data_IF_024188179238
#
_entry.id   IF_024188179238
#
_cell.length_a   1.000
_cell.length_b   1.000
_cell.length_c   1.000
_cell.angle_alpha   90.00
_cell.angle_beta   90.00
_cell.angle_gamma   90.00
#
_symmetry.space_group_name_H-M   'P 1'
#
loop_
_entity.id
_entity.type
_entity.pdbx_description
1 polymer ?
#
# COMPACT_ATOMS: atom_id res chain seq x y z
N UNK A 1 -24.70 15.54 0.97
CA UNK A 1 -25.37 15.45 -0.52
C UNK A 1 -24.80 14.78 -1.52
N UNK A 2 -23.85 14.53 -1.90
CA UNK A 2 -23.30 13.83 -3.02
C UNK A 2 -22.96 12.44 -2.54
N UNK A 3 -22.41 12.16 -1.28
CA UNK A 3 -22.22 10.49 -1.14
C UNK A 3 -23.71 10.45 -0.94
N UNK A 4 -24.46 11.18 -0.58
CA UNK A 4 -25.94 10.44 -0.10
C UNK A 4 -27.04 10.27 -0.99
N UNK A 5 -26.07 10.84 -2.41
CA UNK A 5 -26.85 10.16 -3.64
C UNK A 5 -26.69 9.34 -4.27
N UNK A 6 -25.76 8.64 -3.64
CA UNK A 6 -25.31 7.10 -4.20
C UNK A 6 -25.29 6.14 -3.08
N UNK A 7 -24.86 6.55 -1.60
CA UNK A 7 -24.86 5.71 -0.31
C UNK A 7 -26.19 6.27 0.49
N UNK A 8 -27.18 6.07 -0.01
CA UNK A 8 -28.34 6.69 1.52
C UNK A 8 -28.31 6.62 2.48
N UNK A 9 -28.06 7.04 3.93
CA UNK A 9 -27.94 7.16 4.77
C UNK A 9 -28.89 5.90 5.38
N UNK A 10 -30.23 5.72 5.18
CA UNK A 10 -30.80 4.81 5.25
C UNK A 10 -30.86 3.19 4.98
N UNK A 11 -29.93 2.86 4.03
CA UNK A 11 -29.19 1.95 3.27
C UNK A 11 -28.42 1.57 3.66
N UNK A 12 -27.18 2.39 4.10
CA UNK A 12 -25.95 2.14 4.21
C UNK A 12 -25.61 2.33 5.63
N UNK A 13 -26.21 3.04 6.39
CA UNK A 13 -25.57 3.91 7.71
C UNK A 13 -26.52 3.37 9.01
N UNK A 14 -27.46 2.51 8.95
CA UNK A 14 -28.33 1.84 10.05
C UNK A 14 -27.99 0.18 9.35
N UNK A 15 -28.02 -0.64 10.61
CA UNK A 15 -28.05 -1.92 10.49
C UNK A 15 -29.96 -2.46 10.34
N UNK A 16 -30.43 -1.02 11.30
CA UNK A 16 -32.26 -1.17 10.81
C UNK A 16 -32.44 0.01 10.85
N UNK A 17 -33.47 0.51 9.80
CA UNK A 17 -34.23 1.82 9.75
C UNK A 17 -35.10 2.04 10.74
N UNK A 18 -35.12 0.95 11.76
CA UNK A 18 -36.54 1.55 12.92
C UNK A 18 -36.22 2.06 14.29
N UNK A 19 -34.78 1.55 13.87
CA UNK A 19 -33.87 2.70 15.05
C UNK A 19 -33.64 4.02 14.98
N UNK A 20 -33.60 3.99 13.33
CA UNK A 20 -33.33 5.62 13.47
C UNK A 20 -34.99 6.39 14.11
N UNK A 21 -35.83 5.89 14.68
CA UNK A 21 -36.80 7.10 15.40
C UNK A 21 -37.54 7.55 14.78
N UNK A 22 -38.96 8.23 14.87
CA UNK A 22 -39.12 9.31 14.53
C UNK A 22 -38.48 10.40 13.92
N UNK A 23 -37.41 10.66 13.48
CA UNK A 23 -36.49 11.79 12.83
C UNK A 23 -37.12 12.13 12.10
N UNK A 24 -38.11 13.24 12.39
CA UNK A 24 -38.61 14.11 11.03
C UNK A 24 -37.71 14.76 10.47
N UNK A 25 -37.62 14.24 8.81
CA UNK A 25 -37.19 15.22 8.03
C UNK A 25 -36.36 16.62 7.92
N UNK A 26 -37.22 17.72 9.10
CA UNK A 26 -37.10 18.61 9.41
C UNK A 26 -36.54 18.56 10.24
N UNK A 27 -35.35 17.52 11.21
CA UNK A 27 -34.59 17.80 12.05
C UNK A 27 -33.29 17.48 11.59
N UNK A 28 -32.58 16.69 10.72
CA UNK A 28 -31.73 16.42 9.76
C UNK A 28 -31.52 18.12 9.34
N UNK A 29 -30.76 18.71 9.77
CA UNK A 29 -29.89 20.22 8.98
C UNK A 29 -29.40 19.52 7.76
N UNK A 30 -29.25 19.53 6.80
CA UNK A 30 -28.78 19.26 5.66
C UNK A 30 -27.68 20.08 5.81
N UNK A 31 -26.65 18.96 5.85
CA UNK A 31 -25.05 19.62 5.92
C UNK A 31 -25.00 19.77 4.54
N UNK A 32 -24.57 21.20 3.98
CA UNK A 32 -24.20 21.60 2.86
C UNK A 32 -22.76 21.60 2.48
N UNK A 33 -21.96 21.68 3.25
CA UNK A 33 -20.66 21.46 3.70
C UNK A 33 -19.71 20.12 3.32
N UNK A 34 -19.11 19.85 2.28
CA UNK A 34 -18.29 18.81 2.29
C UNK A 34 -17.32 18.97 3.74
N UNK A 35 -17.36 18.36 4.20
CA UNK A 35 -16.17 17.74 5.48
C UNK A 35 -14.21 17.55 4.51
N UNK A 36 -13.38 18.49 4.98
CA UNK A 36 -12.46 18.45 4.01
C UNK A 36 -11.46 17.02 4.56
N UNK A 37 -10.66 16.16 3.69
CA UNK A 37 -9.40 15.42 4.86
C UNK A 37 -8.65 15.94 5.33
N UNK A 38 -7.73 15.83 6.52
CA UNK A 38 -7.15 16.22 6.94
C UNK A 38 -5.68 16.20 6.72
N UNK A 39 -4.42 17.40 6.67
CA UNK A 39 -2.96 16.80 6.06
C UNK A 39 -1.90 15.88 7.08
N UNK A 40 -1.71 15.09 7.47
CA UNK A 40 -0.80 14.42 8.28
C UNK A 40 0.49 14.27 7.74
N UNK A 41 1.77 15.05 8.15
CA UNK A 41 2.99 14.57 7.74
C UNK A 41 3.25 13.31 8.62
N UNK A 42 4.05 12.42 7.94
CA UNK A 42 4.17 10.97 8.12
C UNK A 42 5.95 10.67 8.26
N UNK A 43 6.86 10.50 9.64
CA UNK A 43 8.16 10.29 9.33
C UNK A 43 8.51 9.51 8.19
N UNK A 44 9.01 9.24 6.92
CA UNK A 44 9.20 8.39 6.09
C UNK A 44 10.63 8.43 6.10
N UNK A 45 11.70 9.69 5.51
CA UNK A 45 12.99 9.23 5.49
C UNK A 45 13.81 10.90 6.02
N UNK A 46 14.93 10.83 5.67
CA UNK A 46 15.62 12.32 6.10
C UNK A 46 15.30 13.06 5.12
N UNK A 47 14.43 13.13 3.56
CA UNK A 47 14.67 14.01 3.07
C UNK A 47 13.35 14.84 3.32
N UNK A 48 12.34 14.17 3.99
CA UNK A 48 11.34 14.79 4.36
C UNK A 48 10.30 13.65 4.40
N UNK A 49 9.04 14.28 5.35
CA UNK A 49 7.73 13.40 5.70
C UNK A 49 7.26 12.77 4.20
N UNK A 50 6.26 11.81 4.67
CA UNK A 50 5.29 11.49 3.82
C UNK A 50 4.04 12.07 4.21
N UNK A 51 3.76 12.87 3.05
CA UNK A 51 2.12 13.75 3.52
C UNK A 51 0.51 12.38 3.21
N UNK A 52 0.39 12.27 4.07
CA UNK A 52 -1.01 11.70 3.82
C UNK A 52 -2.40 12.72 4.38
N UNK A 53 -3.42 11.79 3.84
CA UNK A 53 -4.57 12.55 4.72
C UNK A 53 -5.37 11.59 4.93
N UNK A 54 -5.99 12.35 6.15
CA UNK A 54 -6.57 11.45 7.17
C UNK A 54 -8.62 11.58 6.46
N UNK A 55 -8.91 10.70 6.12
CA UNK A 55 -10.47 11.35 5.33
C UNK A 55 -11.36 11.51 7.00
N UNK A 56 -12.24 11.89 6.10
CA UNK A 56 -13.85 11.90 6.80
C UNK A 56 -14.32 10.89 7.06
N UNK A 57 -14.90 10.36 8.43
CA UNK A 57 -15.46 9.19 8.66
C UNK A 57 -16.66 8.49 7.61
N UNK A 58 -16.95 9.16 7.11
CA UNK A 58 -17.88 8.54 6.47
C UNK A 58 -17.98 8.41 4.53
N UNK A 59 -16.73 9.55 4.32
CA UNK A 59 -15.73 9.20 3.20
C UNK A 59 -15.39 8.29 3.51
N UNK A 60 -14.39 7.76 4.43
CA UNK A 60 -13.86 6.60 4.75
C UNK A 60 -14.47 5.26 4.39
N UNK A 61 -15.69 5.05 5.49
CA UNK A 61 -16.13 3.81 5.10
C UNK A 61 -16.97 3.76 3.85
N UNK A 62 -17.27 4.17 2.72
CA UNK A 62 -18.07 4.51 1.92
C UNK A 62 -17.10 3.94 0.45
N UNK A 63 -15.69 4.30 1.21
CA UNK A 63 -14.52 4.13 0.06
C UNK A 63 -14.10 2.89 0.53
N UNK A 64 -14.58 2.43 1.65
CA UNK A 64 -14.07 0.40 2.23
C UNK A 64 -15.09 -0.15 1.47
N UNK A 65 -16.17 -0.15 1.35
CA UNK A 65 -17.17 -0.46 0.56
C UNK A 65 -16.74 -0.72 -0.93
N UNK A 66 -16.77 0.25 -1.03
CA UNK A 66 -15.98 0.16 -2.70
C UNK A 66 -14.75 -0.47 -3.10
N UNK A 67 -13.70 -0.29 -1.63
CA UNK A 67 -12.26 -1.25 -1.66
C UNK A 67 -13.01 -2.74 -2.03
N UNK A 68 -14.01 -3.23 -0.83
CA UNK A 68 -14.46 -4.33 -1.21
C UNK A 68 -14.93 -4.74 -2.43
N UNK A 69 -15.72 -4.24 -2.67
CA UNK A 69 -16.20 -4.28 -4.17
C UNK A 69 -15.18 -4.48 -5.25
N UNK A 70 -14.20 -3.94 -5.31
CA UNK A 70 -13.39 -4.27 -6.46
C UNK A 70 -12.15 -5.67 -5.80
N UNK A 71 -12.00 -5.87 -4.42
CA UNK A 71 -11.36 -7.08 -4.54
C UNK A 71 -12.24 -8.16 -4.73
N UNK A 72 -13.79 -8.53 -4.66
CA UNK A 72 -14.95 -9.36 -5.20
C UNK A 72 -14.54 -9.51 -6.31
N UNK A 73 -14.62 -8.14 -7.14
CA UNK A 73 -14.60 -8.47 -8.49
C UNK A 73 -13.56 -9.17 -9.40
N UNK A 74 -12.39 -8.49 -8.64
CA UNK A 74 -10.86 -9.47 -8.76
C UNK A 74 -10.92 -10.87 -8.85
N UNK A 75 -11.66 -10.81 -7.51
CA UNK A 75 -11.46 -12.26 -6.84
C UNK A 75 -12.35 -13.07 -8.09
N UNK A 76 -13.32 -12.96 -8.29
CA UNK A 76 -14.65 -13.44 -9.02
C UNK A 76 -13.86 -13.58 -10.69
N UNK A 77 -12.95 -12.38 -11.35
CA UNK A 77 -12.48 -12.71 -12.36
C UNK A 77 -11.78 -13.65 -12.87
N UNK A 78 -11.00 -14.02 -11.72
CA UNK A 78 -10.12 -15.91 -11.55
C UNK A 78 -10.83 -16.82 -11.80
N UNK A 79 -12.35 -16.43 -11.90
CA UNK A 79 -12.99 -17.77 -12.35
C UNK A 79 -13.43 -17.51 -14.12
N UNK A 80 -13.03 -16.34 -14.59
CA UNK A 80 -13.82 -16.29 -15.84
C UNK A 80 -12.70 -16.94 -16.62
N UNK A 81 -13.52 -17.43 -17.95
CA UNK A 81 -12.77 -18.52 -19.20
C UNK A 81 -11.52 -17.83 -19.38
N UNK A 82 -11.63 -16.27 -19.70
CA UNK A 82 -10.20 -15.55 -19.90
C UNK A 82 -10.18 -14.02 -18.83
N UNK A 83 -9.70 -14.50 -17.68
CA UNK A 83 -9.24 -13.59 -16.63
C UNK A 83 -8.35 -12.39 -17.07
N UNK A 84 -8.43 -11.24 -17.11
CA UNK A 84 -7.91 -9.85 -17.18
C UNK A 84 -7.13 -9.35 -16.09
N UNK A 85 -8.17 -9.04 -15.35
CA UNK A 85 -7.71 -8.24 -14.10
C UNK A 85 -6.91 -9.04 -12.86
N UNK A 86 -7.53 -10.08 -12.56
CA UNK A 86 -6.95 -11.21 -11.68
C UNK A 86 -5.67 -11.53 -11.94
N UNK A 87 -4.88 -11.72 -13.74
CA UNK A 87 -3.83 -11.97 -13.47
C UNK A 87 -2.92 -11.26 -13.80
N UNK A 88 -2.86 -9.58 -13.34
CA UNK A 88 -2.07 -8.52 -13.35
C UNK A 88 -2.31 -7.75 -12.26
N UNK A 89 -3.64 -8.04 -11.61
CA UNK A 89 -3.54 -7.76 -10.33
C UNK A 89 -4.15 -8.89 -8.89
N UNK A 90 -3.37 -8.72 -7.58
CA UNK A 90 -3.94 -9.51 -6.60
C UNK A 90 -3.42 -7.94 -5.40
N UNK A 91 -4.62 -7.51 -4.60
CA UNK A 91 -4.68 -6.70 -3.92
C UNK A 91 -3.62 -7.56 -2.68
N UNK A 92 -3.83 -8.78 -1.87
CA UNK A 92 -3.23 -9.39 -0.89
C UNK A 92 -2.05 -9.71 -1.23
N UNK A 93 -1.63 -10.19 -2.16
CA UNK A 93 -0.20 -10.68 -2.82
C UNK A 93 0.75 -9.94 -3.09
N UNK A 94 1.63 -9.42 -2.14
CA UNK A 94 2.79 -8.36 -2.66
C UNK A 94 3.99 -9.42 -3.04
N UNK A 95 3.85 -10.51 -2.62
CA UNK A 95 4.89 -11.81 -2.79
C UNK A 95 5.77 -11.89 -4.45
N UNK A 96 3.98 -11.92 -5.16
CA UNK A 96 4.40 -12.72 -6.49
C UNK A 96 5.25 -11.40 -7.02
N UNK A 97 5.11 -10.10 -6.39
CA UNK A 97 5.55 -8.69 -7.64
C UNK A 97 6.87 -9.08 -7.37
N UNK A 98 7.28 -10.00 -5.89
CA UNK A 98 8.66 -9.63 -5.59
C UNK A 98 9.53 -11.25 -6.52
N UNK A 99 8.48 -12.05 -6.47
CA UNK A 99 9.45 -13.33 -7.15
C UNK A 99 9.25 -12.98 -8.51
N UNK A 100 8.07 -12.28 -9.31
CA UNK A 100 8.84 -11.99 -10.87
C UNK A 100 9.72 -10.67 -10.74
N UNK A 101 10.34 -9.79 -10.18
CA UNK A 101 11.45 -9.23 -10.23
C UNK A 101 12.52 -9.97 -10.33
N UNK A 102 12.91 -10.95 -8.94
CA UNK A 102 13.87 -12.09 -9.26
C UNK A 102 14.14 -12.52 -10.30
N UNK A 103 12.97 -13.29 -10.93
CA UNK A 103 12.97 -14.10 -11.97
C UNK A 103 13.42 -13.00 -13.63
N UNK A 104 12.66 -11.67 -13.57
CA UNK A 104 13.30 -10.73 -14.18
C UNK A 104 14.82 -10.17 -14.01
N UNK A 105 15.07 -10.60 -13.03
CA UNK A 105 17.09 -10.00 -12.63
C UNK A 105 17.59 -10.97 -13.12
N UNK A 106 16.52 -12.46 -13.76
CA UNK A 106 17.83 -13.55 -14.13
C UNK A 106 17.45 -13.44 -15.74
N UNK A 107 16.28 -13.37 -16.29
CA UNK A 107 15.78 -13.65 -17.63
C UNK A 107 16.17 -12.43 -18.55
N UNK A 108 15.90 -11.02 -17.99
CA UNK A 108 15.82 -10.16 -18.40
C UNK A 108 14.43 -9.38 -19.28
N UNK A 109 13.59 -10.62 -19.29
CA UNK A 109 12.18 -10.58 -20.10
C UNK A 109 11.17 -9.46 -19.85
N UNK A 110 11.63 -9.19 -18.02
CA UNK A 110 10.26 -8.32 -17.55
C UNK A 110 10.94 -7.06 -17.39
N UNK A 111 10.74 -5.48 -17.60
CA UNK A 111 11.33 -4.45 -17.00
C UNK A 111 10.40 -4.21 -15.61
N UNK A 112 11.25 -3.67 -14.78
CA UNK A 112 10.24 -3.11 -13.41
C UNK A 112 10.46 -1.39 -13.52
N UNK A 113 9.37 -0.96 -13.07
CA UNK A 113 8.90 0.23 -13.22
C UNK A 113 8.42 1.25 -11.80
N UNK A 114 9.12 2.24 -11.39
CA UNK A 114 7.99 3.23 -10.21
C UNK A 114 8.19 4.88 -10.95
N UNK A 115 7.15 4.86 -10.38
CA UNK A 115 6.51 6.36 -10.56
C UNK A 115 6.67 7.15 -9.55
N UNK A 116 7.07 8.71 -10.23
CA UNK A 116 7.49 9.66 -8.77
C UNK A 116 6.19 10.37 -8.84
N UNK A 117 5.33 10.19 -7.59
CA UNK A 117 4.27 10.81 -6.79
C UNK A 117 2.78 10.12 -7.46
N UNK A 118 3.14 9.01 -7.52
CA UNK A 118 2.01 8.59 -8.07
C UNK A 118 0.29 8.89 -8.00
N UNK A 119 0.23 8.43 -6.41
CA UNK A 119 -0.87 8.80 -6.30
C UNK A 119 -1.28 10.30 -5.89
N UNK A 120 -0.18 11.38 -6.30
CA UNK A 120 -0.38 12.98 -6.35
C UNK A 120 -0.39 13.49 -7.68
N UNK A 121 -0.49 12.33 -8.99
CA UNK A 121 -0.79 12.86 -10.33
C UNK A 121 -1.52 11.81 -10.89
N UNK A 122 -1.98 11.20 -10.38
CA UNK A 122 -3.45 10.44 -10.70
C UNK A 122 -4.59 11.96 -11.07
N UNK A 123 -4.75 11.73 -11.85
CA UNK A 123 -6.14 13.23 -12.29
C UNK A 123 -7.48 12.48 -12.11
N UNK A 124 -8.69 13.40 -11.79
CA UNK A 124 -9.67 12.93 -12.15
C UNK A 124 -10.22 12.52 -13.65
N UNK A 125 -9.47 13.02 -14.45
CA UNK A 125 -10.25 12.80 -15.69
C UNK A 125 -9.52 11.89 -16.37
N UNK A 126 -8.39 11.36 -15.57
CA UNK A 126 -7.80 9.99 -15.78
C UNK A 126 -8.86 9.05 -15.31
N UNK A 127 -9.31 8.60 -14.37
CA UNK A 127 -10.57 8.11 -13.35
C UNK A 127 -11.77 8.05 -14.43
N UNK A 128 -12.23 8.91 -14.79
CA UNK A 128 -13.43 9.93 -15.05
C UNK A 128 -13.27 8.78 -17.15
N UNK A 129 -12.31 8.63 -17.71
CA UNK A 129 -11.96 8.06 -19.16
C UNK A 129 -11.88 6.55 -18.84
N UNK A 130 -11.30 5.74 -17.78
CA UNK A 130 -11.06 4.70 -17.38
C UNK A 130 -12.25 3.97 -17.15
N UNK A 131 -13.12 4.34 -16.25
CA UNK A 131 -14.59 4.15 -15.53
C UNK A 131 -15.58 4.60 -16.61
N UNK A 132 -15.26 5.32 -17.63
CA UNK A 132 -16.57 6.24 -18.69
C UNK A 132 -17.69 5.23 -19.21
N UNK A 133 -17.12 3.89 -19.40
CA UNK A 133 -18.36 3.39 -19.65
C UNK A 133 -19.44 2.60 -18.52
N UNK A 134 -18.64 2.73 -17.50
CA UNK A 134 -19.17 2.23 -16.21
C UNK A 134 -19.66 3.32 -15.31
N UNK A 135 -21.04 3.62 -15.82
CA UNK A 135 -21.34 4.97 -15.02
C UNK A 135 -21.86 4.95 -13.38
N UNK A 136 -22.22 3.62 -13.15
CA UNK A 136 -22.08 2.98 -12.09
C UNK A 136 -21.20 3.18 -10.99
N UNK A 137 -20.66 2.48 -11.07
CA UNK A 137 -19.22 2.66 -10.50
C UNK A 137 -18.08 3.91 -10.51
N UNK A 138 -17.98 4.13 -11.79
CA UNK A 138 -17.60 6.05 -11.44
C UNK A 138 -18.24 6.63 -10.83
N UNK A 139 -20.09 6.99 -10.87
CA UNK A 139 -20.44 7.71 -9.83
C UNK A 139 -20.23 7.45 -8.46
N UNK A 140 -20.27 6.35 -8.08
CA UNK A 140 -19.89 5.72 -6.98
C UNK A 140 -18.68 6.38 -6.56
N UNK A 141 -17.17 5.69 -6.88
CA UNK A 141 -15.89 6.21 -6.80
C UNK A 141 -15.89 7.89 -6.48
N UNK A 142 -16.35 8.58 -7.48
CA UNK A 142 -16.45 9.97 -7.37
C UNK A 142 -17.62 10.64 -6.20
N UNK A 143 -18.05 10.23 -5.79
CA UNK A 143 -19.00 10.34 -4.77
C UNK A 143 -18.23 10.22 -3.63
N UNK A 144 -17.56 8.89 -2.94
CA UNK A 144 -17.22 8.77 -2.09
C UNK A 144 -15.43 9.81 -1.78
N UNK A 145 -15.17 10.15 -3.34
CA UNK A 145 -14.11 11.46 -3.19
C UNK A 145 -14.28 12.39 -2.10
N UNK A 146 -12.84 12.83 -1.65
CA UNK A 146 -13.36 14.39 -0.86
C UNK A 146 -12.75 15.05 -2.01
N UNK A 147 -12.50 16.15 -1.85
CA UNK A 147 -12.72 17.72 -2.47
C UNK A 147 -11.54 18.39 -2.12
N UNK A 148 -11.60 18.55 -0.77
CA UNK A 148 -11.06 19.27 -0.26
C UNK A 148 -9.64 18.59 1.00
N UNK A 149 -8.77 19.58 0.99
CA UNK A 149 -7.90 19.35 2.05
C UNK A 149 -7.52 19.99 3.34
N UNK A 150 -7.83 20.09 4.62
CA UNK A 150 -7.34 21.00 5.72
C UNK A 150 -6.02 20.71 5.91
N UNK A 151 -4.94 21.93 5.91
CA UNK A 151 -3.97 22.18 5.86
C UNK A 151 -3.44 22.78 7.28
N UNK A 152 -3.52 22.39 8.42
CA UNK A 152 -3.05 22.78 9.77
C UNK A 152 -1.38 22.47 10.37
N UNK A 153 -0.92 21.80 9.48
CA UNK A 153 0.48 21.61 9.92
C UNK A 153 1.24 23.38 10.64
N UNK A 154 1.08 24.06 9.67
CA UNK A 154 1.17 25.68 10.41
C UNK A 154 0.00 25.83 11.08
N UNK A 155 -0.24 25.28 12.33
CA UNK A 155 -1.20 25.85 13.22
C UNK A 155 -1.58 27.26 13.00
N UNK A 156 -0.56 28.54 12.97
CA UNK A 156 -1.51 29.89 12.68
C UNK A 156 -1.77 30.55 11.49
N UNK A 157 -1.65 29.71 10.65
CA UNK A 157 -2.13 29.90 8.86
C UNK A 157 -2.48 28.74 8.38
N UNK A 158 -3.83 27.82 8.96
CA UNK A 158 -4.41 26.93 8.38
C UNK A 158 -5.07 26.94 7.18
N UNK A 159 -4.83 25.79 6.12
CA UNK A 159 -5.79 26.31 4.46
C UNK A 159 -6.20 25.36 4.45
N UNK A 160 -7.36 25.59 3.57
CA UNK A 160 -8.41 24.56 2.79
C UNK A 160 -7.91 24.73 1.71
N UNK A 161 -7.54 23.51 0.81
CA UNK A 161 -7.12 23.43 -0.74
C UNK A 161 -8.18 22.75 -0.99
N UNK A 162 -8.99 23.09 -2.56
CA UNK A 162 -9.30 22.13 -3.08
C UNK A 162 -8.69 20.98 -3.99
N UNK A 163 -8.50 19.90 -4.05
CA UNK A 163 -7.89 18.70 -5.07
C UNK A 163 -7.83 18.96 -5.97
N UNK A 164 -7.01 18.72 -7.02
CA UNK A 164 -7.12 18.67 -8.11
C UNK A 164 -7.18 17.18 -8.97
N UNK A 165 -6.06 16.52 -7.93
CA UNK A 165 -6.08 15.06 -7.91
C UNK A 165 -7.12 14.32 -7.67
N UNK A 166 -7.15 13.02 -8.03
CA UNK A 166 -8.10 12.00 -7.82
C UNK A 166 -8.17 11.70 -5.65
N UNK A 167 -7.00 11.68 -5.52
CA UNK A 167 -7.41 10.83 -4.33
C UNK A 167 -5.94 11.39 -3.37
N UNK A 168 -6.18 11.33 -2.22
CA UNK A 168 -4.78 11.52 -1.46
C UNK A 168 -4.06 10.45 -0.62
N UNK A 169 -3.22 10.44 -0.68
CA UNK A 169 -2.62 8.69 0.17
C UNK A 169 -3.86 8.92 1.86
N UNK A 170 -4.86 8.08 2.08
CA UNK A 170 -5.32 8.06 3.22
C UNK A 170 -6.59 7.42 2.45
N UNK A 171 -7.06 7.55 1.43
CA UNK A 171 -8.30 7.06 0.84
C UNK A 171 -8.25 6.09 0.27
N UNK A 172 -8.89 4.82 0.84
CA UNK A 172 -8.81 3.78 0.49
C UNK A 172 -9.37 3.21 -1.10
N UNK A 173 -9.67 4.09 -1.79
CA UNK A 173 -9.65 3.89 -3.33
C UNK A 173 -8.42 4.58 -4.18
N UNK A 174 -7.36 5.12 -3.42
CA UNK A 174 -6.39 5.45 -3.89
C UNK A 174 -5.61 4.06 -4.29
N UNK A 175 -5.28 2.85 -4.14
CA UNK A 175 -4.49 2.08 -4.37
C UNK A 175 -4.98 1.31 -4.84
N UNK A 176 -6.27 0.95 -5.07
CA UNK A 176 -6.98 -0.20 -5.88
C UNK A 176 -7.35 0.70 -7.29
N UNK A 177 -7.78 1.91 -7.57
CA UNK A 177 -8.03 2.29 -8.58
C UNK A 177 -6.83 2.95 -9.08
N UNK A 178 -5.77 3.46 -8.65
CA UNK A 178 -4.36 3.41 -8.95
C UNK A 178 -3.47 1.84 -10.32
N UNK A 179 -3.86 1.07 -9.54
CA UNK A 179 -3.39 -0.33 -9.82
C UNK A 179 -4.39 -0.53 -11.27
N UNK A 180 -5.50 -0.36 -10.81
CA UNK A 180 -6.33 -0.66 -11.94
C UNK A 180 -6.01 -0.16 -13.24
N UNK A 181 -5.90 1.14 -13.25
CA UNK A 181 -5.52 2.35 -14.07
C UNK A 181 -4.38 2.19 -14.79
N UNK A 182 -3.14 1.68 -13.98
CA UNK A 182 -1.99 1.16 -14.69
C UNK A 182 -2.15 -0.03 -15.32
N UNK A 183 -2.93 -0.85 -15.02
CA UNK A 183 -2.91 -2.15 -15.85
C UNK A 183 -3.37 -1.71 -17.01
N UNK A 184 -4.69 -0.85 -17.08
CA UNK A 184 -5.39 -0.62 -18.18
C UNK A 184 -4.28 0.09 -19.56
N UNK A 185 -3.25 0.79 -18.66
CA UNK A 185 -1.86 1.85 -19.64
C UNK A 185 -0.95 0.86 -19.56
N UNK A 186 -0.64 -0.35 -19.20
CA UNK A 186 -0.02 -1.74 -19.24
C UNK A 186 -0.22 -2.58 -20.28
N UNK A 187 -1.74 -2.72 -20.53
CA UNK A 187 -2.81 -3.72 -21.21
C UNK A 187 -2.59 -2.98 -22.98
N UNK A 188 -2.78 -1.42 -22.98
CA UNK A 188 -2.39 -0.56 -24.09
C UNK A 188 -1.12 -0.43 -24.43
N UNK A 189 -0.12 -0.13 -24.13
CA UNK A 189 1.00 -0.08 -24.39
C UNK A 189 1.39 -1.80 -24.80
N UNK A 190 0.94 -2.62 -24.39
CA UNK A 190 1.28 -3.80 -24.90
C UNK A 190 0.65 -4.62 -26.02
N UNK A 191 -0.65 -3.67 -26.29
CA UNK A 191 -1.28 -4.09 -27.34
C UNK A 191 -1.11 -3.56 -28.52
N UNK A 192 -0.58 -2.00 -28.24
CA UNK A 192 0.61 -1.45 -29.44
C UNK A 192 1.48 -1.54 -29.93
N UNK A 193 2.87 -2.62 -28.75
CA UNK A 193 3.98 -2.26 -29.37
C UNK A 193 4.02 -4.45 -29.66
N UNK A 194 3.14 -4.89 -29.34
CA UNK A 194 2.55 -6.43 -30.35
C UNK A 194 2.08 -6.45 -31.58
N UNK A 195 1.44 -5.13 -31.58
CA UNK A 195 1.02 -5.34 -33.06
C UNK A 195 1.87 -4.77 -34.31
N UNK A 196 3.38 -4.34 -34.04
CA UNK A 196 3.92 -3.94 -34.65
C UNK A 196 4.74 -5.29 -34.94
N UNK A 197 4.89 -6.39 -34.54
CA UNK A 197 4.90 -7.53 -35.10
C UNK A 197 4.08 -8.63 -35.90
N UNK A 198 2.27 -8.13 -35.93
CA UNK A 198 1.71 -8.45 -36.90
C UNK A 198 0.97 -7.56 -37.92
N UNK A 199 1.73 -7.35 -38.74
CA UNK A 199 0.84 -6.74 -40.18
C UNK A 199 -0.39 -6.66 -40.75
N UNK A 200 -1.54 -6.24 -40.23
CA UNK A 200 -2.73 -6.47 -41.06
C UNK A 200 -4.40 -6.23 -40.30
N UNK A 201 -3.89 -5.20 -38.98
CA UNK A 201 -5.11 -5.07 -38.05
C UNK A 201 -5.10 -4.14 -37.39
N UNK A 202 -4.52 -2.58 -38.15
CA UNK A 202 -4.66 -1.18 -37.28
C UNK A 202 -5.69 -1.00 -36.81
N UNK A 203 -7.68 -1.23 -37.27
CA UNK A 203 -8.74 -0.93 -36.86
C UNK A 203 -9.88 -1.59 -35.75
N UNK A 204 -9.23 -3.00 -35.31
CA UNK A 204 -9.61 -3.73 -34.27
C UNK A 204 -9.65 -3.27 -32.87
N UNK A 205 -10.37 -2.97 -31.89
CA UNK A 205 -10.16 -3.19 -30.85
C UNK A 205 -9.90 -4.92 -30.42
N UNK A 206 -9.17 -5.22 -29.41
CA UNK A 206 -8.63 -5.88 -28.55
C UNK A 206 -9.80 -7.25 -28.19
N UNK A 207 -9.99 -8.69 -28.90
CA UNK A 207 -10.54 -9.57 -27.80
C UNK A 207 -10.43 -9.81 -26.54
N UNK A 208 -11.57 -10.48 -25.80
CA UNK A 208 -11.56 -10.40 -24.20
C UNK A 208 -9.91 -11.34 -24.50
N UNK A 209 -9.86 -12.67 -25.16
CA UNK A 209 -8.84 -13.55 -25.04
C UNK A 209 -7.39 -12.94 -25.54
N UNK A 210 -7.41 -12.10 -26.57
CA UNK A 210 -6.14 -11.06 -26.56
C UNK A 210 -5.44 -10.47 -25.74
N UNK A 211 -6.59 -10.05 -24.38
CA UNK A 211 -6.18 -9.19 -23.72
C UNK A 211 -6.05 -10.06 -21.74
N UNK A 212 -6.75 -10.80 -22.28
CA UNK A 212 -6.27 -11.86 -21.22
C UNK A 212 -4.71 -12.31 -21.08
N UNK A 213 -4.50 -12.86 -23.06
CA UNK A 213 -2.84 -13.52 -22.96
C UNK A 213 -1.82 -12.18 -22.82
N UNK A 214 -2.56 -10.48 -22.88
CA UNK A 214 -1.45 -9.71 -22.33
C UNK A 214 -1.75 -9.60 -20.84
N UNK A 215 -2.36 -9.64 -20.31
CA UNK A 215 -2.78 -9.05 -18.85
C UNK A 215 -1.36 -10.59 -18.06
N UNK A 216 -1.61 -11.57 -18.73
CA UNK A 216 -0.59 -12.54 -18.28
C UNK A 216 0.74 -12.29 -17.51
N UNK A 217 1.22 -11.25 -18.79
CA UNK A 217 2.35 -10.33 -18.76
C UNK A 217 2.53 -9.25 -17.94
N UNK A 218 1.72 -8.84 -17.40
CA UNK A 218 1.36 -7.51 -16.52
C UNK A 218 1.19 -7.75 -15.07
N UNK A 219 2.50 -7.46 -13.85
CA UNK A 219 1.77 -7.39 -12.67
C UNK A 219 1.76 -5.66 -12.27
N UNK A 220 0.91 -5.26 -11.38
CA UNK A 220 0.97 -4.20 -10.79
C UNK A 220 0.62 -4.33 -9.61
N UNK A 221 1.40 -3.85 -8.38
CA UNK A 221 1.03 -3.83 -7.24
C UNK A 221 0.75 -1.53 -6.89
N UNK A 222 -0.07 -1.36 -6.82
CA UNK A 222 -0.27 0.45 -6.65
C UNK A 222 0.63 0.93 -7.52
N UNK A 223 1.63 1.60 -7.11
CA UNK A 223 2.73 1.79 -8.24
C UNK A 223 4.15 1.37 -8.45
N UNK A 224 4.16 -0.05 -8.08
CA UNK A 224 4.93 -0.81 -8.84
C UNK A 224 4.48 -1.90 -10.26
N UNK A 225 4.98 -1.38 -11.08
CA UNK A 225 4.60 -2.06 -12.40
C UNK A 225 5.62 -3.28 -12.67
N UNK A 226 5.27 -4.08 -12.95
CA UNK A 226 6.29 -4.85 -14.08
C UNK A 226 5.49 -5.10 -15.39
N UNK A 227 6.37 -5.44 -16.47
CA UNK A 227 5.73 -5.64 -17.76
C UNK A 227 6.91 -5.63 -18.50
N UNK A 228 6.83 -6.74 -19.71
CA UNK A 228 7.52 -6.84 -20.61
C UNK A 228 8.77 -5.37 -21.18
N UNK A 229 10.01 -5.62 -21.31
CA UNK A 229 10.92 -4.55 -21.64
C UNK A 229 10.33 -3.82 -22.85
N UNK A 230 10.16 -4.64 -24.02
CA UNK A 230 9.75 -3.61 -25.36
C UNK A 230 8.36 -3.39 -25.17
N UNK A 231 7.76 -3.05 -24.30
CA UNK A 231 6.46 -2.25 -23.78
C UNK A 231 6.79 -1.22 -23.10
N UNK A 232 8.29 -0.94 -22.78
CA UNK A 232 8.30 0.31 -21.59
C UNK A 232 8.10 1.80 -21.95
N UNK A 233 8.98 1.69 -23.49
CA UNK A 233 8.77 3.01 -24.34
C UNK A 233 7.75 3.02 -24.52
N UNK A 234 6.23 2.53 -25.26
CA UNK A 234 5.13 2.67 -25.00
C UNK A 234 4.08 3.05 -23.90
N UNK A 235 4.53 2.65 -22.91
CA UNK A 235 4.24 2.83 -21.50
C UNK A 235 4.69 4.28 -21.50
N UNK A 236 5.95 4.26 -20.73
CA UNK A 236 6.35 5.72 -20.76
C UNK A 236 5.64 7.25 -21.15
N UNK A 237 5.44 6.34 -22.48
CA UNK A 237 4.48 7.60 -23.23
C UNK A 237 3.33 8.11 -23.24
N UNK A 238 2.59 6.67 -22.67
CA UNK A 238 1.38 6.57 -22.13
C UNK A 238 1.15 7.91 -20.95
N UNK A 239 2.32 7.16 -19.85
CA UNK A 239 2.40 8.13 -18.84
C UNK A 239 2.53 9.31 -18.88
N UNK A 240 3.61 10.13 -19.75
CA UNK A 240 3.98 11.53 -19.86
C UNK A 240 2.43 12.11 -20.43
N UNK A 241 1.55 11.43 -21.47
CA UNK A 241 0.45 12.16 -21.95
C UNK A 241 -0.82 12.62 -20.56
N UNK A 242 -0.87 11.31 -19.95
CA UNK A 242 -1.99 11.65 -18.85
C UNK A 242 -1.17 12.58 -17.26
N UNK A 243 0.22 12.97 -17.54
CA UNK A 243 1.16 13.53 -16.48
C UNK A 243 1.43 12.99 -15.59
N UNK A 244 1.50 11.35 -15.62
CA UNK A 244 2.53 10.76 -14.61
C UNK A 244 4.04 10.65 -14.67
N UNK A 245 4.88 10.40 -14.12
CA UNK A 245 6.12 10.51 -14.08
C UNK A 245 6.35 9.12 -13.71
N UNK A 246 7.68 8.86 -14.60
CA UNK A 246 8.73 7.80 -14.71
C UNK A 246 9.72 8.16 -13.77
N UNK A 247 10.16 7.16 -12.93
CA UNK A 247 11.05 7.43 -12.16
C UNK A 247 12.30 6.63 -12.37
N UNK A 248 12.47 7.14 -13.35
CA UNK A 248 14.45 6.56 -14.39
C UNK A 248 15.47 6.00 -13.32
N UNK A 249 15.30 6.56 -11.69
CA UNK A 249 16.57 5.93 -10.74
C UNK A 249 16.06 4.78 -10.72
N UNK A 250 14.62 4.34 -10.45
CA UNK A 250 13.91 3.57 -9.93
C UNK A 250 13.02 2.26 -11.01
N UNK A 251 13.16 2.50 -12.42
CA UNK A 251 13.04 2.00 -13.37
C UNK A 251 14.13 0.80 -14.08
N UNK A 252 14.13 0.05 -13.84
CA UNK A 252 14.98 -1.00 -14.27
C UNK A 252 14.73 -2.09 -15.33
N UNK A 253 15.06 -1.72 -16.62
CA UNK A 253 15.16 -2.79 -17.70
C UNK A 253 15.95 -3.34 -18.30
N UNK A 254 17.47 -2.82 -18.22
CA UNK A 254 19.01 -3.47 -18.60
C UNK A 254 19.33 -4.06 -17.67
N UNK A 255 20.46 -4.77 -17.94
CA UNK A 255 21.21 -5.67 -17.19
C UNK A 255 20.52 -6.72 -16.33
N UNK A 256 20.97 -6.85 -14.88
CA UNK A 256 20.95 -8.09 -13.96
C UNK A 256 20.15 -7.96 -13.03
N UNK A 257 19.67 -6.09 -12.30
CA UNK A 257 19.29 -6.19 -11.60
C UNK A 257 17.64 -5.59 -11.52
N UNK A 258 16.61 -5.73 -10.94
CA UNK A 258 15.58 -5.42 -10.92
C UNK A 258 15.22 -5.03 -9.24
N UNK A 259 14.15 -4.10 -9.40
CA UNK A 259 13.07 -3.81 -7.77
C UNK A 259 11.94 -3.78 -8.16
N UNK A 260 10.84 -4.44 -7.32
CA UNK A 260 9.74 -4.46 -7.24
C UNK A 260 9.21 -4.96 -5.75
N UNK A 261 7.98 -4.29 -5.10
CA UNK A 261 7.34 -4.31 -3.58
C UNK A 261 8.57 -4.80 -2.72
N UNK A 262 9.51 -4.26 -2.81
CA UNK A 262 10.57 -4.20 -1.47
C UNK A 262 11.34 -5.09 -1.81
N UNK A 263 11.45 -5.84 -3.09
CA UNK A 263 12.95 -7.21 -2.97
C UNK A 263 13.65 -6.35 -4.01
N UNK A 264 15.11 -6.69 -3.96
CA UNK A 264 16.22 -6.34 -4.50
C UNK A 264 16.53 -7.29 -5.32
N UNK A 265 16.15 -7.66 -6.78
CA UNK A 265 16.92 -8.93 -7.42
C UNK A 265 17.75 -8.99 -8.13
N UNK A 266 19.03 -9.47 -8.19
CA UNK A 266 20.23 -9.53 -9.05
C UNK A 266 20.38 -10.67 -9.37
N UNK A 267 20.74 -11.06 -10.64
CA UNK A 267 20.46 -12.37 -11.40
C UNK A 267 19.74 -13.53 -10.82
N UNK A 268 19.14 -13.32 -10.66
CA UNK A 268 17.93 -14.49 -9.84
C UNK A 268 18.28 -14.33 -8.14
N UNK A 269 19.33 -13.77 -7.72
CA UNK A 269 19.20 -13.97 -6.11
C UNK A 269 18.19 -12.15 -5.38
N UNK A 270 17.77 -12.78 -4.25
CA UNK A 270 17.66 -11.79 -3.24
C UNK A 270 18.59 -10.91 -2.82
N UNK A 271 19.07 -9.94 -3.16
CA UNK A 271 19.69 -9.33 -2.68
C UNK A 271 19.43 -7.98 -2.42
N UNK A 272 18.22 -7.45 -1.17
CA UNK A 272 17.32 -6.90 -0.58
C UNK A 272 18.04 -6.30 0.72
N UNK A 273 18.71 -5.16 0.51
CA UNK A 273 19.44 -4.74 2.12
C UNK A 273 18.85 -5.00 3.26
N UNK A 274 19.47 -5.69 4.04
CA UNK A 274 19.01 -5.30 5.76
C UNK A 274 19.15 -4.04 6.27
N UNK A 275 18.22 -2.83 6.19
CA UNK A 275 18.41 -1.39 6.69
C UNK A 275 18.49 -1.40 8.60
N UNK A 276 19.24 -1.19 9.17
CA UNK A 276 19.39 -0.87 10.29
C UNK A 276 18.81 0.27 10.60
N UNK A 277 17.48 0.32 11.41
CA UNK A 277 17.04 1.55 11.68
C UNK A 277 17.15 2.32 13.09
N UNK A 278 17.54 1.73 14.29
CA UNK A 278 17.83 2.11 15.12
C UNK A 278 18.91 1.21 16.17
N UNK A 279 19.65 2.10 17.04
CA UNK A 279 20.49 1.00 17.55
C UNK A 279 20.09 1.20 19.22
N UNK A 280 20.22 0.07 19.52
CA UNK A 280 20.47 0.12 21.01
C UNK A 280 20.06 1.62 22.32
N UNK A 281 19.40 1.96 23.07
CA UNK A 281 19.33 2.81 23.72
C UNK A 281 18.75 2.45 24.85
N UNK A 282 19.81 2.78 25.97
CA UNK A 282 19.06 2.44 27.09
C UNK A 282 17.60 3.19 28.11
N UNK A 283 17.41 4.48 26.95
CA UNK A 283 16.51 5.21 27.44
C UNK A 283 15.57 5.31 26.80
N UNK A 284 15.56 4.67 25.61
CA UNK A 284 14.49 4.44 24.63
C UNK A 284 14.40 2.63 24.39
N UNK A 285 13.27 2.23 24.95
CA UNK A 285 12.70 0.69 25.05
C UNK A 285 12.24 0.39 23.67
N UNK A 286 11.64 1.23 22.93
CA UNK A 286 11.28 1.32 21.29
C UNK A 286 12.68 0.38 20.71
N UNK A 287 13.73 1.35 20.79
CA UNK A 287 14.79 0.94 20.33
C UNK A 287 15.30 -0.54 20.26
N UNK A 288 15.24 -1.12 21.46
CA UNK A 288 15.27 -2.45 21.32
C UNK A 288 14.55 -3.60 20.75
N UNK A 289 13.38 -3.34 20.77
CA UNK A 289 12.72 -3.82 19.48
C UNK A 289 12.55 -4.35 18.09
N UNK A 290 13.22 -2.85 17.87
CA UNK A 290 14.09 -2.65 16.52
C UNK A 290 15.16 -2.89 16.30
N UNK A 291 15.98 -3.18 17.05
CA UNK A 291 17.35 -3.75 17.19
C UNK A 291 16.93 -5.58 16.85
N UNK A 292 16.12 -5.59 17.68
CA UNK A 292 16.07 -7.38 17.53
C UNK A 292 15.49 -7.73 16.30
N UNK A 293 14.27 -7.03 15.95
CA UNK A 293 13.72 -6.98 14.40
C UNK A 293 15.10 -7.12 13.72
N UNK A 294 15.90 -6.07 13.57
CA UNK A 294 17.17 -6.10 12.29
C UNK A 294 18.02 -7.24 12.47
N UNK A 295 18.38 -7.65 14.21
CA UNK A 295 18.65 -9.47 14.14
C UNK A 295 18.33 -10.41 13.53
N UNK A 296 16.92 -10.46 13.59
CA UNK A 296 16.25 -11.27 13.33
C UNK A 296 16.07 -11.45 11.53
N UNK A 297 15.95 -10.14 11.19
CA UNK A 297 16.44 -9.91 9.38
C UNK A 297 18.18 -10.54 8.79
N UNK A 298 19.12 -9.79 9.58
CA UNK A 298 19.93 -10.11 9.90
C UNK A 298 20.27 -11.77 9.66
N UNK A 299 19.58 -12.55 10.82
CA UNK A 299 19.80 -14.06 10.73
C UNK A 299 18.71 -14.60 9.78
N UNK A 300 17.97 -14.00 8.92
CA UNK A 300 17.18 -14.83 8.16
C UNK A 300 18.42 -14.46 7.03
N UNK A 301 18.49 -13.69 6.61
CA UNK A 301 19.25 -13.29 5.48
C UNK A 301 20.99 -13.86 5.18
N UNK A 302 21.22 -14.80 6.59
CA UNK A 302 22.17 -15.77 7.22
C UNK A 302 23.54 -14.90 7.08
N UNK A 303 22.91 -13.35 7.73
CA UNK A 303 24.43 -12.77 8.02
C UNK A 303 24.77 -12.99 9.92
N UNK A 304 24.87 -13.82 9.85
CA UNK A 304 24.57 -14.45 11.37
C UNK A 304 25.56 -14.08 12.68
N UNK A 305 26.78 -13.54 12.25
CA UNK A 305 27.97 -13.23 13.05
C UNK A 305 27.24 -11.47 13.43
N UNK A 306 26.73 -11.14 12.39
CA UNK A 306 26.56 -9.65 12.43
C UNK A 306 25.05 -9.55 13.60
N UNK A 307 23.90 -10.34 13.19
CA UNK A 307 23.12 -10.68 13.97
C UNK A 307 23.27 -10.88 15.39
N UNK A 308 24.34 -11.72 15.72
CA UNK A 308 24.67 -11.67 17.03
C UNK A 308 25.63 -10.55 17.74
N UNK A 309 26.01 -10.16 16.89
CA UNK A 309 26.97 -8.85 17.23
C UNK A 309 25.94 -7.90 18.03
N UNK A 310 25.12 -7.38 17.14
CA UNK A 310 24.13 -6.54 17.14
C UNK A 310 23.11 -6.95 18.49
N UNK A 311 22.97 -8.26 18.70
CA UNK A 311 22.09 -8.78 19.17
C UNK A 311 22.27 -8.96 20.92
N UNK A 312 23.82 -8.99 21.06
CA UNK A 312 24.89 -8.88 21.86
C UNK A 312 24.29 -7.33 22.80
N UNK A 313 24.35 -6.47 22.04
CA UNK A 313 24.50 -4.81 21.79
C UNK A 313 22.69 -4.48 23.39
N UNK A 314 21.59 -5.70 22.99
CA UNK A 314 20.47 -5.17 23.10
C UNK A 314 20.59 -5.67 25.19
N UNK A 315 19.90 -5.17 25.95
CA UNK A 315 19.74 -5.47 27.46
C UNK A 315 18.72 -5.65 27.87
N UNK A 316 17.71 -6.58 27.31
CA UNK A 316 16.68 -6.47 27.37
C UNK A 316 16.98 -8.21 28.27
N UNK A 317 15.74 -8.41 29.18
CA UNK A 317 15.38 -9.96 30.37
C UNK A 317 15.21 -10.95 29.02
N UNK A 318 15.09 -12.14 29.56
CA UNK A 318 15.02 -13.18 29.01
C UNK A 318 14.09 -12.91 27.35
N UNK A 319 14.33 -12.68 26.49
CA UNK A 319 14.00 -12.68 25.03
C UNK A 319 13.75 -14.33 24.57
N UNK A 320 12.13 -14.73 24.40
CA UNK A 320 12.01 -16.09 23.52
C UNK A 320 12.32 -16.26 22.37
N UNK A 321 13.13 -17.23 22.04
CA UNK A 321 13.66 -18.06 20.66
C UNK A 321 12.41 -18.67 19.91
N UNK A 322 12.54 -18.20 18.64
CA UNK A 322 11.17 -18.39 18.02
C UNK A 322 11.04 -18.83 16.48
N UNK A 323 10.37 -19.61 16.00
CA UNK A 323 10.74 -19.46 14.39
C UNK A 323 10.16 -18.37 13.65
N UNK A 324 10.86 -18.27 12.73
CA UNK A 324 10.42 -17.32 11.60
C UNK A 324 9.38 -16.71 11.28
N UNK A 325 8.17 -17.71 11.14
CA UNK A 325 6.78 -17.97 10.60
C UNK A 325 5.89 -18.34 12.06
N UNK A 326 6.02 -17.71 12.90
CA UNK A 326 5.55 -18.23 13.97
C UNK A 326 4.76 -17.16 14.62
N UNK A 327 4.55 -15.71 13.38
CA UNK A 327 3.90 -14.44 14.25
C UNK A 327 4.42 -14.03 15.45
N UNK A 328 5.56 -14.65 16.26
CA UNK A 328 5.53 -14.15 17.76
C UNK A 328 6.75 -13.47 18.01
N UNK A 329 7.04 -12.26 18.74
CA UNK A 329 7.80 -11.20 18.90
C UNK A 329 8.66 -12.72 19.41
N UNK A 330 10.61 -12.09 18.79
CA UNK A 330 11.13 -13.20 19.96
C UNK A 330 12.60 -13.25 18.65
N UNK A 331 13.24 -13.73 19.56
CA UNK A 331 14.80 -14.44 18.71
C UNK A 331 14.59 -15.01 17.82
N UNK A 332 14.92 -15.05 16.34
CA UNK A 332 14.55 -16.27 15.18
C UNK A 332 15.50 -16.70 15.24
N UNK A 333 15.31 -18.17 15.17
CA UNK A 333 16.45 -19.11 15.34
C UNK A 333 15.87 -20.39 14.67
N UNK A 334 16.24 -21.26 13.50
CA UNK A 334 16.08 -22.36 12.74
C UNK A 334 16.00 -23.64 13.66
N UNK A 335 16.37 -23.36 14.88
CA UNK A 335 16.85 -24.36 16.25
C UNK A 335 15.30 -25.12 17.01
N UNK A 336 13.91 -24.36 16.49
CA UNK A 336 12.62 -24.85 17.33
C UNK A 336 12.55 -23.47 18.07
N UNK A 337 11.09 -24.09 17.98
CA UNK A 337 10.34 -23.05 19.10
C UNK A 337 10.28 -24.15 20.67
N UNK A 338 11.12 -23.22 21.79
CA UNK A 338 10.77 -23.97 22.86
C UNK A 338 9.74 -23.89 23.98
N UNK A 339 8.50 -24.71 23.13
CA UNK A 339 6.99 -24.74 23.88
C UNK A 339 6.79 -24.89 25.28
N UNK A 340 7.99 -26.20 25.74
CA UNK A 340 8.03 -26.63 26.95
C UNK A 340 7.93 -25.32 28.03
N UNK A 341 8.19 -24.35 28.06
CA UNK A 341 8.27 -23.29 29.37
C UNK A 341 7.22 -22.46 28.75
N UNK A 342 5.99 -22.58 27.98
CA UNK A 342 4.93 -21.45 27.65
C UNK A 342 4.06 -21.72 28.44
N UNK A 343 3.02 -20.91 29.19
CA UNK A 343 1.95 -21.26 29.53
C UNK A 343 0.87 -21.64 28.31
N UNK A 344 0.10 -22.65 27.45
CA UNK A 344 -0.59 -22.68 27.29
C UNK A 344 -2.13 -22.65 27.64
N UNK A 345 -2.89 -22.12 26.68
CA UNK A 345 -4.58 -21.95 26.65
C UNK A 345 -4.99 -22.61 25.29
N UNK A 346 -5.87 -23.08 25.57
CA UNK A 346 -6.70 -23.59 24.69
C UNK A 346 -8.18 -22.82 23.97
N UNK A 347 -8.21 -22.12 22.97
CA UNK A 347 -9.04 -20.96 23.02
C UNK A 347 -10.53 -21.79 22.43
N UNK A 348 -11.49 -22.02 23.06
CA UNK A 348 -12.35 -22.43 22.30
C UNK A 348 -13.69 -21.84 21.50
N UNK A 349 -13.42 -20.31 21.40
CA UNK A 349 -13.80 -19.51 20.17
C UNK A 349 -13.17 -19.76 19.13
N UNK A 350 -11.79 -19.44 19.22
CA UNK A 350 -10.54 -19.91 18.02
C UNK A 350 -10.77 -20.80 17.76
N UNK A 351 -10.94 -22.50 18.49
CA UNK A 351 -10.00 -23.19 18.20
C UNK A 351 -8.58 -23.41 18.11
N UNK A 352 -8.14 -22.97 18.54
CA UNK A 352 -6.63 -23.19 18.74
C UNK A 352 -5.82 -22.81 20.25
N UNK A 353 -4.80 -23.35 20.07
CA UNK A 353 -4.08 -23.19 21.17
C UNK A 353 -3.89 -21.83 21.35
N UNK A 354 -3.23 -21.26 22.78
CA UNK A 354 -3.02 -19.67 22.89
C UNK A 354 -1.52 -19.44 23.88
N UNK A 355 -0.18 -19.51 23.30
CA UNK A 355 0.70 -18.97 24.07
C UNK A 355 0.89 -18.02 25.17
N UNK A 356 0.81 -17.79 26.10
CA UNK A 356 1.38 -16.75 26.96
C UNK A 356 2.41 -15.97 27.05
N UNK A 357 2.78 -15.14 25.96
CA UNK A 357 3.97 -14.59 25.73
C UNK A 357 4.36 -13.45 26.49
N UNK A 358 5.60 -12.24 26.75
CA UNK A 358 5.47 -11.26 27.10
C UNK A 358 6.22 -10.81 25.66
N UNK A 359 5.29 -9.79 25.55
CA UNK A 359 5.54 -8.60 24.23
C UNK A 359 6.02 -7.31 24.91
N UNK A 360 7.01 -7.25 25.23
CA UNK A 360 7.49 -5.48 25.46
C UNK A 360 6.60 -3.99 24.52
N UNK A 361 5.70 -3.37 25.16
CA UNK A 361 5.36 -2.32 24.91
C UNK A 361 6.29 -1.29 25.54
N UNK A 362 6.55 -0.58 24.47
CA UNK A 362 7.08 0.69 24.32
C UNK A 362 6.08 1.68 24.93
N UNK A 363 6.49 2.42 26.56
CA UNK A 363 5.54 3.22 27.07
C UNK A 363 6.25 4.98 26.95
N UNK A 364 5.90 5.80 25.64
CA UNK A 364 6.51 7.11 25.58
C UNK A 364 5.52 7.33 27.15
N UNK A 365 6.26 8.29 27.95
CA UNK A 365 5.94 9.11 29.21
C UNK A 365 5.91 10.73 28.14
N UNK A 366 4.94 11.06 27.99
CA UNK A 366 4.69 12.69 27.50
C UNK A 366 4.75 13.09 28.33
N UNK A 367 6.34 14.13 28.78
CA UNK A 367 6.83 15.14 29.57
C UNK A 367 5.13 16.33 29.38
N UNK A 368 4.58 16.77 30.66
CA UNK A 368 3.92 17.69 30.54
C UNK A 368 4.43 19.09 30.90
N UNK A 369 5.99 18.97 31.24
CA UNK A 369 6.62 20.54 31.38
C UNK A 369 7.83 20.82 29.74
N UNK A 370 6.64 21.28 29.19
CA UNK A 370 7.37 22.32 28.22
C UNK A 370 8.51 22.98 27.98
N UNK A 371 8.99 23.01 29.47
CA UNK A 371 9.96 24.60 29.70
C UNK A 371 11.07 23.80 30.45
N UNK A 372 11.34 22.27 30.33
CA UNK A 372 12.72 21.95 30.84
C UNK A 372 13.74 21.99 29.89
N UNK A 373 15.14 22.76 30.09
CA UNK A 373 16.33 22.87 28.69
C UNK A 373 16.25 21.53 28.51
N UNK A 374 15.85 20.21 28.88
CA UNK A 374 15.83 18.93 28.24
C UNK A 374 14.87 18.61 27.22
N UNK A 375 13.97 19.48 27.34
CA UNK A 375 12.58 18.95 26.09
C UNK A 375 12.92 20.01 25.17
N UNK A 376 13.70 21.00 25.42
CA UNK A 376 14.89 22.19 24.23
C UNK A 376 15.59 21.41 23.61
N UNK A 377 16.48 20.53 24.49
CA UNK A 377 17.42 20.02 23.50
C UNK A 377 17.17 18.14 23.14
N UNK A 378 16.10 17.96 22.94
CA UNK A 378 15.51 17.22 22.64
C UNK A 378 14.85 17.47 21.20
N UNK A 379 14.17 18.50 21.15
CA UNK A 379 13.88 19.53 20.20
C UNK A 379 14.83 19.69 19.00
N UNK A 380 15.85 20.10 19.48
CA UNK A 380 17.07 20.42 18.64
C UNK A 380 18.14 19.16 18.20
N UNK A 381 17.75 17.79 18.42
CA UNK A 381 18.07 16.97 18.78
C UNK A 381 17.77 15.62 17.35
N UNK A 382 16.05 16.01 17.41
CA UNK A 382 15.33 15.37 16.42
C UNK A 382 15.51 15.61 15.30
#
# INVERSE_FOLDING_TARGET
>A
PRLESVFPYSEFGTSNPALLGDISADQVAPVFSEIPSRLIPVPKTQKGPRLIAAEPTCNQWAQQCMLDFFVERINADRHHQDPILSRSIDFERQDISGQMALDASLDGVNATLDLSDASDRLSCWTIQRIFRRNISVLNAVIACRTRYLYNDVDKKHPTVTELRKFATMGSALTFPLQSITFVCMALAAGWIADRHLAFNTFNAAPTETQLSALAGRVRVYGDDIIVPVHWLEGLARIFELVGLKVNESKTFSGMNFRESCGVDGYKGYDVTPVKVKAFYRASEPASAISVLDTCNLLFTKGMWHTAEALRRTVRLGSIPVVYADSGVWGDVSFCGFRLDHLRTRWNDRLQHYEYQMVQPKAKTKRSHRSETAANLLQFFTE
#
